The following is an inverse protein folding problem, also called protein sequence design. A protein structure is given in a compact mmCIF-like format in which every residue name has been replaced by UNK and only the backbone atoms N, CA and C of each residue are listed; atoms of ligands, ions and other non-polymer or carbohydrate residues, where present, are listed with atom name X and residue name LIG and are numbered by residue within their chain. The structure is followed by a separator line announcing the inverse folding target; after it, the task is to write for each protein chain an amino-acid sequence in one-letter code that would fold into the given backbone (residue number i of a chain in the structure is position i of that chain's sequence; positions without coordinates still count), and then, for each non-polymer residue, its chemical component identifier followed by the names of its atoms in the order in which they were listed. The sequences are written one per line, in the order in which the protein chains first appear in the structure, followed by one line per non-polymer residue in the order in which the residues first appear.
data_IF_622155928185
#
_entry.id   IF_622155928185
#
_cell.length_a   1.000
_cell.length_b   1.000
_cell.length_c   1.000
_cell.angle_alpha   90.00
_cell.angle_beta   90.00
_cell.angle_gamma   90.00
#
_symmetry.space_group_name_H-M   'P 1'
#
loop_
_entity.id
_entity.type
_entity.pdbx_description
1 polymer ?
#
# COMPACT_ATOMS: atom_id res chain seq x y z
N UNK A 1 20.42 6.34 -16.15
CA UNK A 1 18.95 6.45 -15.13
C UNK A 1 18.71 4.91 -15.77
N UNK A 2 18.73 4.08 -15.03
CA UNK A 2 17.99 2.72 -15.29
C UNK A 2 16.77 2.54 -15.33
N UNK A 3 16.22 3.11 -16.53
CA UNK A 3 14.90 2.64 -17.71
C UNK A 3 14.34 1.29 -16.70
N UNK A 4 13.10 1.50 -15.33
CA UNK A 4 13.00 0.53 -15.31
C UNK A 4 11.52 -0.08 -15.86
N UNK A 5 12.25 -1.16 -16.75
CA UNK A 5 10.86 -1.52 -17.83
C UNK A 5 10.11 -2.14 -16.69
N UNK A 6 8.65 -1.76 -17.13
CA UNK A 6 7.45 -1.79 -16.49
C UNK A 6 6.74 -2.15 -17.58
N UNK A 7 6.21 -3.50 -17.33
CA UNK A 7 4.78 -4.10 -18.09
C UNK A 7 3.69 -3.93 -17.54
N UNK A 8 2.68 -3.44 -17.91
CA UNK A 8 1.44 -2.57 -18.00
C UNK A 8 0.63 -4.15 -18.46
N UNK A 9 -0.60 -4.71 -17.75
CA UNK A 9 -1.76 -5.48 -18.19
C UNK A 9 -2.74 -4.91 -18.25
N UNK A 10 -3.56 -4.62 -19.23
CA UNK A 10 -4.71 -4.18 -19.24
C UNK A 10 -6.25 -4.69 -18.85
N UNK A 11 -6.69 -5.36 -17.68
CA UNK A 11 -7.87 -5.38 -17.54
C UNK A 11 -9.33 -4.91 -17.76
N UNK A 12 -10.52 -5.14 -18.97
CA UNK A 12 -11.45 -4.45 -18.67
C UNK A 12 -10.71 -2.95 -19.23
N UNK A 13 -10.31 -2.57 -20.22
CA UNK A 13 -9.54 -1.19 -20.72
C UNK A 13 -8.80 -0.12 -19.74
N UNK A 14 -8.46 -0.74 -18.27
CA UNK A 14 -7.90 0.06 -17.36
C UNK A 14 -6.42 -0.87 -17.41
N UNK A 15 -5.62 -0.15 -17.13
CA UNK A 15 -3.77 -0.86 -17.10
C UNK A 15 -3.93 -0.65 -15.24
N UNK A 16 -4.19 -1.87 -15.27
CA UNK A 16 -4.64 -2.25 -13.25
C UNK A 16 -3.35 -3.14 -13.15
N UNK A 17 -2.62 -3.62 -14.03
CA UNK A 17 -1.60 -4.75 -13.58
C UNK A 17 -0.29 -3.96 -13.86
N UNK A 18 0.69 -3.57 -13.05
CA UNK A 18 1.88 -3.46 -13.44
C UNK A 18 2.87 -4.31 -12.55
N UNK A 19 4.16 -4.95 -13.85
CA UNK A 19 4.51 -6.02 -13.78
C UNK A 19 6.44 -5.11 -13.90
N UNK A 20 7.26 -6.14 -13.05
CA UNK A 20 8.95 -5.52 -13.23
C UNK A 20 9.52 -5.55 -12.11
N UNK A 21 10.94 -5.25 -12.34
CA UNK A 21 11.90 -5.56 -11.51
C UNK A 21 12.30 -4.17 -10.55
N UNK A 22 13.03 -4.15 -9.06
CA UNK A 22 12.95 -3.13 -8.61
C UNK A 22 12.06 -1.76 -8.74
N UNK A 23 10.96 -2.03 -8.46
CA UNK A 23 9.68 -1.13 -8.65
C UNK A 23 8.93 -0.58 -7.33
N UNK A 24 9.53 -0.65 -6.32
CA UNK A 24 9.75 0.60 -5.31
C UNK A 24 9.60 1.97 -5.75
N UNK A 25 10.37 2.58 -6.52
CA UNK A 25 10.45 4.17 -6.69
C UNK A 25 9.50 4.35 -7.60
N UNK A 26 8.75 3.72 -8.70
CA UNK A 26 7.90 3.39 -9.21
C UNK A 26 6.71 3.75 -9.01
N UNK A 27 6.66 2.40 -7.93
CA UNK A 27 5.24 2.43 -7.13
C UNK A 27 4.55 3.64 -6.43
N UNK A 28 5.89 3.85 -5.59
CA UNK A 28 5.60 4.79 -4.60
C UNK A 28 5.51 5.96 -5.26
N UNK A 29 5.82 6.65 -6.38
CA UNK A 29 5.67 7.65 -7.35
C UNK A 29 4.26 7.44 -7.82
N UNK A 30 4.14 6.29 -8.47
CA UNK A 30 2.62 6.17 -8.94
C UNK A 30 1.83 6.29 -8.18
N UNK A 31 1.74 5.96 -6.57
CA UNK A 31 0.55 5.39 -5.69
C UNK A 31 0.67 7.51 -5.54
N UNK A 32 1.32 7.94 -5.20
CA UNK A 32 1.50 9.36 -4.92
C UNK A 32 0.78 10.43 -6.21
N UNK A 33 0.92 10.31 -7.10
CA UNK A 33 0.47 11.06 -8.24
C UNK A 33 -0.93 10.50 -8.27
N UNK A 34 -0.84 9.24 -8.38
CA UNK A 34 -2.60 8.71 -8.99
C UNK A 34 -3.90 8.63 -7.79
N UNK A 35 -3.36 8.82 -6.73
CA UNK A 35 -3.98 8.36 -5.07
C UNK A 35 -3.53 9.62 -4.68
N UNK A 36 -4.18 10.41 -4.45
CA UNK A 36 -3.80 12.39 -3.65
C UNK A 36 -4.37 11.48 -2.07
N UNK A 37 -4.05 11.47 -1.06
CA UNK A 37 -4.53 11.44 0.09
C UNK A 37 -3.92 11.94 1.35
N UNK A 38 -3.96 12.04 2.28
CA UNK A 38 -3.50 12.49 3.93
C UNK A 38 -2.52 11.52 4.60
N UNK A 39 -2.99 10.79 4.02
CA UNK A 39 -2.44 9.25 5.04
C UNK A 39 -2.32 8.14 3.58
N UNK A 40 -1.00 7.61 3.72
CA UNK A 40 -0.48 6.09 2.93
C UNK A 40 -0.37 5.38 4.02
N UNK A 41 -0.87 4.03 4.11
CA UNK A 41 -0.50 3.12 5.23
C UNK A 41 -0.18 1.99 4.48
N UNK A 42 1.02 1.38 4.75
CA UNK A 42 1.45 0.02 3.86
C UNK A 42 1.34 -1.37 5.04
N UNK A 43 0.41 -2.41 4.78
CA UNK A 43 0.65 -3.57 5.64
C UNK A 43 1.08 -4.51 5.07
N UNK A 44 1.64 -5.49 5.81
CA UNK A 44 2.64 -6.57 5.45
C UNK A 44 2.77 -7.05 6.52
N UNK A 45 3.49 -8.70 5.97
CA UNK A 45 4.07 -9.64 7.28
C UNK A 45 5.58 -9.37 7.67
N UNK A 46 5.58 -9.73 8.69
CA UNK A 46 7.21 -9.96 8.89
C UNK A 46 8.24 -10.61 8.01
N UNK A 47 7.72 -11.32 7.53
CA UNK A 47 8.80 -11.98 6.49
C UNK A 47 8.87 -11.33 4.94
N UNK A 48 7.90 -10.69 4.58
CA UNK A 48 7.79 -9.46 3.75
C UNK A 48 8.73 -8.49 4.23
N UNK A 49 8.05 -7.99 5.50
CA UNK A 49 8.45 -6.46 6.14
C UNK A 49 10.31 -6.75 6.26
N UNK A 50 11.44 -7.94 6.31
CA UNK A 50 12.22 -8.29 6.38
C UNK A 50 13.23 -7.70 5.29
N UNK A 51 12.58 -7.66 4.18
CA UNK A 51 12.83 -7.54 2.89
C UNK A 51 12.61 -5.97 2.06
N UNK A 52 11.62 -5.95 2.16
CA UNK A 52 11.03 -4.85 1.50
C UNK A 52 10.66 -3.49 2.56
N UNK A 53 10.30 -3.59 3.64
CA UNK A 53 9.71 -2.42 4.10
C UNK A 53 10.33 -1.43 4.62
N UNK A 54 11.60 -1.26 4.91
CA UNK A 54 12.91 -0.58 4.82
C UNK A 54 13.39 0.63 3.13
N UNK A 55 12.99 -0.04 2.09
CA UNK A 55 13.13 0.09 1.43
C UNK A 55 11.95 1.08 0.62
N UNK A 56 10.49 0.85 0.95
CA UNK A 56 9.17 0.97 0.62
C UNK A 56 9.50 2.71 1.56
N UNK A 57 9.73 2.67 3.43
CA UNK A 57 9.73 3.56 4.05
C UNK A 57 10.93 4.92 3.59
N UNK A 58 12.06 4.36 3.04
CA UNK A 58 13.15 5.16 2.61
C UNK A 58 12.20 6.32 1.27
N UNK A 59 11.85 5.70 0.76
CA UNK A 59 11.13 6.09 -0.97
C UNK A 59 10.47 6.87 -0.51
N UNK A 60 9.16 6.15 0.41
CA UNK A 60 8.05 7.19 0.60
C UNK A 60 8.87 8.09 1.51
N UNK A 61 9.16 8.64 2.04
CA UNK A 61 10.34 9.51 2.83
C UNK A 61 10.90 10.39 1.85
N UNK A 62 11.64 10.01 1.48
CA UNK A 62 12.12 11.01 0.00
C UNK A 62 11.01 11.73 -1.13
N UNK A 63 10.29 10.67 -0.79
CA UNK A 63 9.11 11.21 -2.13
C UNK A 63 8.04 12.41 -1.45
N UNK A 64 7.59 12.05 -0.05
CA UNK A 64 6.95 13.12 0.32
C UNK A 64 7.56 14.29 1.00
N UNK A 65 9.36 14.01 0.91
CA UNK A 65 10.23 15.45 1.45
C UNK A 65 10.13 16.44 0.10
N UNK A 66 10.28 15.80 -0.92
CA UNK A 66 10.08 16.90 -1.97
C UNK A 66 8.59 17.27 -2.94
N UNK A 67 7.67 16.94 -2.01
CA UNK A 67 6.64 17.40 -2.21
C UNK A 67 6.19 19.55 -2.16
N UNK A 68 5.62 19.95 -2.98
CA UNK A 68 5.46 21.54 -2.58
C UNK A 68 5.15 21.09 -1.16
N UNK A 69 5.40 22.74 -0.71
CA UNK A 69 4.81 23.09 0.92
C UNK A 69 2.86 23.46 0.63
N UNK A 70 2.59 22.91 -0.30
CA UNK A 70 1.52 23.92 -1.04
C UNK A 70 0.16 23.63 -0.57
N UNK A 71 -0.40 22.51 0.41
CA UNK A 71 -0.92 22.04 0.89
C UNK A 71 -1.34 22.52 2.37
N UNK A 72 -1.93 22.18 2.94
CA UNK A 72 -2.11 22.64 4.64
C UNK A 72 -1.92 21.54 5.19
N UNK A 73 -1.54 20.29 5.14
CA UNK A 73 -0.85 19.34 6.06
C UNK A 73 -0.34 18.39 4.70
N UNK A 74 0.95 18.23 5.35
CA UNK A 74 1.91 17.32 4.15
C UNK A 74 1.34 15.67 4.86
N UNK A 75 0.86 15.15 3.60
CA UNK A 75 0.67 13.92 3.40
C UNK A 75 1.95 12.98 4.52
N UNK A 76 1.26 12.00 5.44
CA UNK A 76 1.89 10.97 6.28
C UNK A 76 1.86 9.47 5.68
N UNK A 77 3.06 8.78 5.98
CA UNK A 77 3.10 7.25 6.29
C UNK A 77 3.55 6.88 6.78
N UNK A 78 2.54 5.67 6.91
CA UNK A 78 2.74 4.61 8.36
C UNK A 78 2.50 3.44 7.42
N UNK A 79 3.57 2.51 8.39
CA UNK A 79 3.59 0.99 8.15
C UNK A 79 2.86 0.38 9.42
N UNK A 80 2.71 -0.97 8.92
CA UNK A 80 1.72 -1.93 9.93
C UNK A 80 2.17 -3.17 9.77
N UNK A 81 2.91 -3.98 10.77
CA UNK A 81 3.51 -5.51 10.16
C UNK A 81 2.88 -6.33 11.32
N UNK A 82 2.13 -7.21 10.86
CA UNK A 82 1.73 -8.20 11.31
C UNK A 82 2.10 -10.19 11.13
N UNK A 83 1.61 -10.94 12.39
CA UNK A 83 2.41 -11.92 11.78
C UNK A 83 1.88 -12.63 10.54
N UNK A 84 3.03 -13.52 9.71
CA UNK A 84 2.96 -14.17 8.58
C UNK A 84 1.67 -15.68 8.55
N UNK A 85 1.45 -15.94 7.70
CA UNK A 85 0.65 -17.03 7.67
C UNK A 85 -1.31 -16.91 7.58
N UNK A 86 -1.59 -18.01 7.17
CA UNK A 86 -3.23 -17.93 7.15
C UNK A 86 -3.94 -17.87 8.48
N UNK A 87 -2.95 -17.86 9.62
CA UNK A 87 -3.40 -17.88 11.28
C UNK A 87 -3.87 -16.15 10.94
N UNK A 88 -3.69 -15.40 10.50
CA UNK A 88 -3.56 -14.13 10.33
C UNK A 88 -4.95 -13.44 9.78
N UNK A 89 -5.34 -14.47 8.86
CA UNK A 89 -7.44 -14.59 8.21
C UNK A 89 -7.72 -14.89 9.26
N UNK A 90 -7.90 -14.25 10.10
CA UNK A 90 -8.92 -13.81 12.02
C UNK A 90 -9.87 -12.74 12.01
N UNK A 91 -10.63 -12.86 12.80
CA UNK A 91 -11.43 -11.59 13.34
C UNK A 91 -10.40 -10.63 14.25
N UNK A 92 -9.25 -11.72 14.97
CA UNK A 92 -8.36 -10.61 15.77
C UNK A 92 -6.82 -10.24 14.66
N UNK A 93 -6.60 -10.84 13.36
CA UNK A 93 -5.70 -10.27 12.22
C UNK A 93 -6.70 -8.67 11.78
N UNK A 94 -8.12 -9.10 11.92
CA UNK A 94 -8.72 -7.94 11.15
C UNK A 94 -8.17 -6.74 11.74
N UNK A 95 -9.18 -6.91 13.67
CA UNK A 95 -9.16 -5.85 14.64
C UNK A 95 -8.00 -5.42 14.54
N UNK A 96 -6.76 -6.51 14.24
CA UNK A 96 -5.75 -5.68 14.56
C UNK A 96 -4.74 -4.74 13.78
N UNK A 97 -5.24 -4.83 12.19
CA UNK A 97 -5.18 -3.85 11.46
C UNK A 97 -5.98 -2.33 11.70
N UNK A 98 -7.66 -3.21 11.85
CA UNK A 98 -8.74 -1.31 12.23
C UNK A 98 -8.63 -0.63 13.40
N UNK A 99 -7.87 -1.58 14.46
CA UNK A 99 -7.41 -0.46 16.26
C UNK A 99 -6.11 0.18 15.56
N UNK A 100 -5.19 -0.55 14.56
CA UNK A 100 -3.97 0.81 14.14
C UNK A 100 -4.20 1.39 13.39
N UNK A 101 -5.24 1.47 12.22
CA UNK A 101 -5.96 2.74 11.68
C UNK A 101 -6.83 3.62 12.54
N UNK A 102 -7.65 3.32 13.28
CA UNK A 102 -8.57 3.96 14.54
C UNK A 102 -7.37 4.86 15.34
N UNK A 103 -6.76 4.22 15.45
CA UNK A 103 -5.01 5.04 16.46
C UNK A 103 -4.73 5.61 15.89
N UNK A 104 -4.27 5.84 14.79
CA UNK A 104 -3.30 6.50 13.95
C UNK A 104 -4.47 7.52 13.25
N UNK A 105 -5.48 7.70 13.65
CA UNK A 105 -6.67 8.87 12.89
C UNK A 105 -6.81 8.62 11.96
N UNK A 106 -6.35 7.55 10.80
CA UNK A 106 -6.53 7.24 9.46
C UNK A 106 -8.39 7.89 9.45
N UNK A 107 -8.25 8.44 8.18
CA UNK A 107 -9.73 8.99 7.55
C UNK A 107 -9.98 8.26 5.84
N UNK A 108 -11.48 8.74 5.73
CA UNK A 108 -12.09 7.80 4.48
C UNK A 108 -10.92 8.47 3.66
N UNK A 109 -10.06 9.23 3.21
CA UNK A 109 -9.00 9.66 2.51
C UNK A 109 -7.89 8.72 2.18
N UNK A 110 -7.55 7.51 3.65
CA UNK A 110 -6.67 6.98 3.68
C UNK A 110 -6.53 6.00 2.58
N UNK A 111 -5.40 6.03 2.05
CA UNK A 111 -4.45 5.17 0.85
C UNK A 111 -4.34 3.42 2.00
N UNK A 112 -5.37 2.28 1.66
CA UNK A 112 -3.99 1.09 2.31
C UNK A 112 -3.29 0.81 0.49
N UNK A 113 -2.28 -0.01 1.25
CA UNK A 113 -1.28 -0.48 0.59
C UNK A 113 -1.26 -2.06 0.98
N UNK A 114 -1.19 -2.81 0.10
CA UNK A 114 -0.83 -4.28 0.92
C UNK A 114 0.06 -4.82 0.58
N UNK A 115 1.43 -4.80 1.08
CA UNK A 115 2.75 -5.67 0.66
C UNK A 115 2.59 -7.15 1.13
N UNK A 116 2.66 -7.93 0.24
CA UNK A 116 2.65 -9.19 0.41
C UNK A 116 2.16 -10.18 -0.04
N UNK A 117 1.95 -11.66 0.25
CA UNK A 117 1.01 -12.46 -0.54
C UNK A 117 -0.29 -12.47 -0.68
N UNK A 118 -0.93 -13.45 -0.64
CA UNK A 118 -2.35 -13.50 -0.63
C UNK A 118 -3.69 -13.50 0.77
N UNK A 119 -2.49 -13.46 1.31
CA UNK A 119 -3.28 -13.63 2.97
C UNK A 119 -3.38 -12.42 3.31
N UNK A 120 -1.90 -11.16 2.75
CA UNK A 120 -2.11 -9.95 3.19
C UNK A 120 -3.18 -8.93 2.69
N UNK A 121 -2.87 -9.51 1.18
CA UNK A 121 -3.87 -9.06 -0.07
C UNK A 121 -5.50 -8.91 0.64
N UNK A 122 -5.79 -10.42 0.40
CA UNK A 122 -7.34 -10.79 1.35
C UNK A 122 -8.03 -10.36 2.43
N UNK A 123 -6.57 -9.51 3.49
CA UNK A 123 -7.12 -9.58 4.66
C UNK A 123 -7.57 -7.81 4.86
N UNK A 124 -6.23 -7.46 3.70
CA UNK A 124 -6.14 -5.87 4.00
C UNK A 124 -7.63 -5.22 2.88
N UNK A 125 -7.92 -5.98 2.07
CA UNK A 125 -8.86 -5.98 0.92
C UNK A 125 -10.36 -5.85 1.77
N UNK A 126 -10.37 -6.99 2.75
CA UNK A 126 -11.39 -7.06 3.48
C UNK A 126 -11.95 -5.95 4.57
N UNK A 127 -10.51 -5.37 5.44
CA UNK A 127 -10.34 -4.60 6.46
C UNK A 127 -10.79 -2.90 5.44
N UNK A 128 -10.52 -3.10 4.05
CA UNK A 128 -10.92 -1.40 3.08
C UNK A 128 -11.90 -1.77 3.15
N UNK A 129 -12.58 -2.77 2.54
CA UNK A 129 -14.07 -3.03 2.49
C UNK A 129 -15.47 -2.66 3.77
N UNK A 130 -14.63 -3.46 4.75
CA UNK A 130 -15.34 -2.88 5.79
C UNK A 130 -15.26 -1.64 6.68
N UNK A 131 -14.21 -1.05 6.75
CA UNK A 131 -13.83 0.29 7.46
C UNK A 131 -14.42 1.40 6.65
N UNK A 132 -14.52 2.69 7.13
CA UNK A 132 -14.33 3.74 6.52
C UNK A 132 -13.52 4.19 6.02
N UNK A 133 -12.39 3.44 5.52
CA UNK A 133 -11.34 4.11 4.93
C UNK A 133 -11.35 3.84 3.32
N UNK A 134 -10.54 4.36 2.47
CA UNK A 134 -11.07 4.79 1.00
C UNK A 134 -11.36 3.49 0.24
N UNK A 135 -11.90 3.52 -0.88
CA UNK A 135 -11.69 2.39 -1.83
C UNK A 135 -10.62 2.20 -2.86
N UNK A 136 -9.25 3.25 -2.48
CA UNK A 136 -8.41 3.18 -3.06
C UNK A 136 -7.46 2.34 -2.26
N UNK A 137 -7.20 0.87 -2.85
CA UNK A 137 -6.45 -0.16 -2.37
C UNK A 137 -5.37 -0.24 -3.44
N UNK A 138 -4.55 -0.40 -2.80
CA UNK A 138 -3.37 -0.93 -3.89
C UNK A 138 -2.37 -2.45 -2.90
N UNK A 139 -2.81 -3.20 -4.13
CA UNK A 139 -1.52 -4.68 -3.58
C UNK A 139 -0.71 -4.54 -4.29
N UNK A 140 0.17 -5.12 -4.11
CA UNK A 140 1.96 -5.36 -4.18
C UNK A 140 2.24 -6.18 -3.95
N UNK A 141 2.41 -7.54 -4.88
CA UNK A 141 2.72 -8.85 -4.57
C UNK A 141 4.51 -8.59 -4.44
N UNK A 142 4.88 -9.34 -3.51
CA UNK A 142 6.17 -9.60 -3.20
C UNK A 142 7.16 -10.02 -4.54
N UNK A 143 6.67 -10.42 -5.27
CA UNK A 143 7.39 -10.85 -6.57
C UNK A 143 7.24 -9.96 -7.83
N UNK A 144 7.07 -8.52 -7.14
CA UNK A 144 7.17 -7.50 -8.20
C UNK A 144 5.67 -7.17 -8.97
N UNK A 145 4.59 -7.41 -8.95
CA UNK A 145 3.45 -6.78 -8.98
C UNK A 145 2.90 -5.92 -8.52
N UNK A 146 2.06 -4.38 -9.23
CA UNK A 146 1.19 -3.70 -8.63
C UNK A 146 0.33 -4.09 -9.18
N UNK A 147 -0.96 -4.11 -8.58
CA UNK A 147 -2.48 -4.23 -8.78
C UNK A 147 -3.13 -3.39 -8.08
N UNK A 148 -4.24 -2.50 -8.59
CA UNK A 148 -5.03 -1.65 -8.24
C UNK A 148 -6.04 -2.11 -8.26
N UNK A 149 -6.62 -1.89 -6.97
CA UNK A 149 -8.07 -2.85 -7.03
C UNK A 149 -9.07 -1.39 -7.39
N UNK A 150 -10.27 -1.81 -7.68
CA UNK A 150 -11.31 -0.95 -7.67
C UNK A 150 -12.59 -1.79 -6.78
N UNK A 151 -13.32 -1.23 -6.38
CA UNK A 151 -14.64 -1.53 -5.76
C UNK A 151 -15.65 -1.08 -6.32
#
# INVERSE_FOLDING_TARGET
MTTTDVLKVSILGKESIHCGFHLTPYIVRTVLTTLSSSTYVLVTDTHVANFHLGAFETEFENALAVLPSGTSTKPRFLSHVIPPGETSKSREGKANIEDFLLLNRCTRDTVILALGGGVIGDLVGFVAATLYVSPHRVFIHERYLLKRMYC
#
